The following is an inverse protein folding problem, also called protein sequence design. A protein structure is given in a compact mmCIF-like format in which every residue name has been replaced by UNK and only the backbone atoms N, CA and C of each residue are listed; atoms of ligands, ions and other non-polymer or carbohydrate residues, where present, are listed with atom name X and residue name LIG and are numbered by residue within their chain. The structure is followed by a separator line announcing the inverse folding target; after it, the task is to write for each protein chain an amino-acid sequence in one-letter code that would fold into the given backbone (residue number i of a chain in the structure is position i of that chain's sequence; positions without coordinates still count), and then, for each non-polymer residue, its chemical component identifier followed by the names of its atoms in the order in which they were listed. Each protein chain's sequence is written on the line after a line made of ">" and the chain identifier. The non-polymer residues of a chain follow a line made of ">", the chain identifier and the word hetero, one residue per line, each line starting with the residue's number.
data_IF_034493211179
#
_entry.id   IF_034493211179
#
_cell.length_a   1.000
_cell.length_b   1.000
_cell.length_c   1.000
_cell.angle_alpha   90.00
_cell.angle_beta   90.00
_cell.angle_gamma   90.00
#
_symmetry.space_group_name_H-M   'P 1'
#
loop_
_entity.id
_entity.type
_entity.pdbx_description
1 polymer ?
#
# COMPACT_ATOMS: atom_id res chain seq x y z
N UNK A 1 18.65 -6.38 -14.65
CA UNK A 1 17.49 -5.46 -13.93
C UNK A 1 16.41 -6.57 -14.03
N UNK A 2 15.85 -6.96 -13.00
CA UNK A 2 14.19 -7.96 -12.98
C UNK A 2 13.63 -7.00 -13.11
N UNK A 3 12.73 -7.29 -14.41
CA UNK A 3 11.03 -6.59 -15.10
C UNK A 3 10.06 -7.74 -14.97
N UNK A 4 10.34 -8.83 -13.94
CA UNK A 4 9.41 -9.79 -14.52
C UNK A 4 8.03 -9.33 -13.84
N UNK A 5 7.64 -8.26 -13.04
CA UNK A 5 6.44 -8.11 -12.25
C UNK A 5 5.54 -6.94 -13.22
N UNK A 6 6.72 -5.94 -13.64
CA UNK A 6 6.00 -5.12 -14.80
C UNK A 6 6.06 -5.93 -15.48
N UNK A 7 6.77 -6.40 -16.17
CA UNK A 7 5.81 -7.41 -17.89
C UNK A 7 4.64 -8.07 -17.46
N UNK A 8 4.89 -8.74 -16.27
CA UNK A 8 3.40 -9.59 -15.82
C UNK A 8 2.41 -8.96 -15.38
N UNK A 9 2.33 -7.78 -15.19
CA UNK A 9 1.67 -6.73 -14.80
C UNK A 9 1.02 -6.16 -16.23
N UNK A 10 2.13 -5.43 -17.21
CA UNK A 10 1.57 -5.36 -18.16
C UNK A 10 0.95 -6.45 -19.44
N UNK A 11 0.99 -7.66 -19.11
CA UNK A 11 0.05 -8.43 -19.46
C UNK A 11 -1.55 -8.62 -19.73
N UNK A 12 -1.93 -9.81 -20.50
CA UNK A 12 -3.64 -9.89 -20.22
C UNK A 12 -3.58 -10.97 -19.10
N UNK A 13 -2.40 -11.03 -18.13
CA UNK A 13 -2.92 -11.95 -17.41
C UNK A 13 -4.07 -11.06 -16.22
N UNK A 14 -4.80 -12.33 -15.17
CA UNK A 14 -5.98 -11.31 -14.32
C UNK A 14 -5.13 -10.72 -13.24
N UNK A 15 -3.88 -11.40 -12.67
CA UNK A 15 -3.12 -11.15 -11.47
C UNK A 15 -1.38 -10.69 -12.13
N UNK A 16 -0.14 -10.15 -11.79
CA UNK A 16 -0.60 -9.01 -11.17
C UNK A 16 -1.47 -8.50 -11.59
N UNK A 17 -2.73 -7.21 -10.21
CA UNK A 17 -3.20 -5.87 -10.89
C UNK A 17 -2.78 -4.87 -10.07
N UNK A 18 -4.25 -3.82 -10.23
CA UNK A 18 -4.07 -2.10 -9.11
C UNK A 18 -3.66 -2.75 -8.15
N UNK A 19 -4.05 -3.57 -7.05
CA UNK A 19 -4.15 -3.78 -5.53
C UNK A 19 -2.35 -4.36 -5.41
N UNK A 20 -2.06 -4.68 -6.58
CA UNK A 20 -0.20 -5.88 -6.00
C UNK A 20 0.63 -4.59 -6.72
N UNK A 21 0.01 -3.65 -7.38
CA UNK A 21 1.07 -2.29 -7.80
C UNK A 21 1.12 -1.85 -7.31
N UNK A 22 -0.30 -1.25 -6.48
CA UNK A 22 -0.21 -0.48 -5.00
C UNK A 22 1.09 -0.85 -4.28
N UNK A 23 0.78 -2.35 -3.53
CA UNK A 23 1.57 -2.74 -2.30
C UNK A 23 3.36 -2.90 -2.57
N UNK A 24 3.31 -2.97 -4.32
CA UNK A 24 4.50 -2.67 -4.44
C UNK A 24 5.11 -1.76 -4.76
N UNK A 25 4.46 -0.63 -4.94
CA UNK A 25 4.80 1.12 -4.89
C UNK A 25 4.87 1.56 -3.06
N UNK A 26 4.27 0.75 -2.50
CA UNK A 26 4.41 0.79 -0.93
C UNK A 26 6.09 0.06 -0.85
N UNK A 27 6.16 -0.43 -1.13
CA UNK A 27 7.66 -1.32 -0.49
C UNK A 27 8.85 -0.69 -1.42
N UNK A 28 8.87 0.02 -2.13
CA UNK A 28 9.66 1.21 -2.64
C UNK A 28 9.63 2.11 -2.18
N UNK A 29 8.07 2.63 -1.45
CA UNK A 29 8.41 3.71 -0.53
C UNK A 29 9.52 3.19 0.67
N UNK A 30 9.16 2.33 1.31
CA UNK A 30 9.91 2.01 2.21
C UNK A 30 11.21 1.68 2.03
N UNK A 31 11.68 1.19 1.10
CA UNK A 31 13.10 1.16 0.76
C UNK A 31 13.43 2.50 0.26
N UNK A 32 13.43 3.50 -0.17
CA UNK A 32 13.73 4.89 -0.20
C UNK A 32 13.66 5.37 1.10
N UNK A 33 12.63 4.86 2.22
CA UNK A 33 12.95 5.76 3.20
C UNK A 33 14.13 5.18 4.31
N UNK A 34 14.15 3.77 4.31
CA UNK A 34 15.52 2.80 4.78
C UNK A 34 16.60 3.54 4.03
N UNK A 35 16.77 3.37 3.02
CA UNK A 35 18.13 3.99 2.26
C UNK A 35 18.30 5.61 2.66
N UNK A 36 17.03 6.75 3.27
CA UNK A 36 17.73 7.51 3.64
C UNK A 36 18.06 7.51 5.53
N UNK A 37 17.71 6.83 5.95
CA UNK A 37 18.00 6.16 7.04
C UNK A 37 19.44 5.41 7.08
N UNK A 38 19.72 4.80 6.15
CA UNK A 38 21.23 4.12 6.24
C UNK A 38 22.10 5.15 5.65
N UNK A 39 22.10 6.27 4.92
CA UNK A 39 22.72 7.50 4.72
C UNK A 39 22.99 8.59 5.79
N UNK A 40 21.88 8.32 6.85
CA UNK A 40 22.03 8.83 8.20
C UNK A 40 22.77 8.20 9.32
N UNK A 41 22.74 7.02 9.36
CA UNK A 41 23.69 6.16 10.55
C UNK A 41 25.51 5.90 10.34
N UNK A 42 25.72 6.14 11.66
CA UNK A 42 27.88 6.44 11.70
C UNK A 42 27.99 7.55 11.25
N UNK A 43 27.42 8.57 11.63
CA UNK A 43 28.01 9.78 10.58
C UNK A 43 27.78 10.84 12.46
N UNK A 44 28.78 11.25 12.39
CA UNK A 44 29.13 12.32 13.29
C UNK A 44 28.28 13.26 14.52
N UNK A 45 27.69 13.82 13.15
CA UNK A 45 26.48 14.90 13.22
C UNK A 45 25.04 14.95 13.02
N UNK A 46 24.98 13.26 12.87
CA UNK A 46 23.48 12.50 13.42
C UNK A 46 23.41 11.58 14.89
N UNK A 47 24.68 11.83 15.63
CA UNK A 47 24.72 10.79 16.64
C UNK A 47 23.42 10.84 17.35
N UNK A 48 22.90 12.10 17.54
CA UNK A 48 22.05 12.11 18.95
C UNK A 48 20.47 11.19 18.14
N UNK A 49 20.43 11.19 17.03
CA UNK A 49 19.34 11.04 16.74
C UNK A 49 19.45 9.39 16.12
N UNK A 50 20.82 8.75 15.92
CA UNK A 50 21.00 7.52 15.51
C UNK A 50 20.26 6.19 16.21
N UNK A 51 19.82 6.34 17.63
CA UNK A 51 18.96 5.17 18.16
C UNK A 51 18.01 5.01 17.77
N UNK A 52 17.12 6.07 17.08
CA UNK A 52 15.64 6.22 17.04
C UNK A 52 15.62 6.01 15.41
N UNK A 53 17.18 6.11 14.60
CA UNK A 53 16.84 5.93 12.85
C UNK A 53 17.36 4.59 12.84
N UNK A 54 18.09 3.49 13.58
CA UNK A 54 18.11 2.72 13.43
C UNK A 54 16.86 1.34 14.05
N UNK A 55 15.99 2.10 15.02
CA UNK A 55 14.39 1.69 15.17
C UNK A 55 13.85 1.70 13.92
N UNK A 56 13.92 2.59 13.39
CA UNK A 56 12.96 2.96 12.01
C UNK A 56 13.70 2.13 10.90
N UNK A 57 14.50 2.15 10.96
CA UNK A 57 15.28 1.19 9.65
C UNK A 57 15.02 -0.45 9.98
N UNK A 58 14.75 -0.98 10.94
CA UNK A 58 14.03 -2.23 11.36
C UNK A 58 12.50 -2.26 11.21
N UNK A 59 11.78 -1.10 11.28
CA UNK A 59 10.53 -1.39 10.89
C UNK A 59 10.02 -0.93 9.37
N UNK A 60 10.79 -0.28 8.93
CA UNK A 60 10.84 -0.16 7.54
C UNK A 60 10.85 -1.21 6.75
N UNK A 61 12.34 -2.12 7.30
CA UNK A 61 12.47 -3.35 6.99
C UNK A 61 11.36 -4.53 7.08
N UNK A 62 10.71 -4.49 8.09
CA UNK A 62 9.59 -5.23 8.17
C UNK A 62 8.02 -4.59 7.52
N UNK A 63 8.02 -3.49 7.54
CA UNK A 63 6.83 -3.26 6.29
C UNK A 63 7.07 -3.42 5.03
N UNK A 64 8.47 -3.43 4.76
CA UNK A 64 8.91 -3.36 3.23
C UNK A 64 8.42 -5.03 2.84
N UNK A 65 8.87 -6.29 3.97
CA UNK A 65 8.77 -7.10 3.72
C UNK A 65 7.05 -7.80 3.49
N UNK A 66 5.63 -7.02 4.18
CA UNK A 66 4.45 -7.39 4.98
C UNK A 66 4.12 -6.54 3.34
N UNK A 67 4.59 -5.48 2.64
CA UNK A 67 3.89 -4.94 1.69
C UNK A 67 4.76 -5.84 0.01
N UNK A 68 5.82 -6.62 0.32
CA UNK A 68 6.07 -7.70 -0.92
C UNK A 68 5.22 -8.68 -0.69
N UNK A 69 4.58 -9.41 0.56
CA UNK A 69 4.17 -10.85 0.87
C UNK A 69 2.46 -10.01 0.15
N UNK A 70 2.08 -8.97 0.40
CA UNK A 70 0.95 -8.27 -0.31
C UNK A 70 0.70 -8.43 -1.36
N UNK A 71 1.95 -8.08 -2.47
CA UNK A 71 1.90 -8.20 -3.71
C UNK A 71 1.11 -9.69 -4.11
N UNK A 72 1.95 -10.81 -3.23
CA UNK A 72 1.17 -11.69 -3.84
C UNK A 72 -0.09 -12.33 -3.49
N UNK A 73 -0.69 -11.34 -1.86
CA UNK A 73 -1.79 -11.61 -1.06
C UNK A 73 -3.27 -11.23 -1.94
N UNK A 74 -2.95 -10.23 -2.98
CA UNK A 74 -4.01 -9.55 -3.78
C UNK A 74 -4.14 -10.27 -4.93
N UNK A 75 -3.12 -11.15 -5.14
CA UNK A 75 -3.32 -11.96 -6.36
C UNK A 75 -3.85 -13.49 -5.97
N UNK A 76 -3.92 -13.92 -4.74
CA UNK A 76 -4.63 -14.88 -4.05
C UNK A 76 -6.11 -14.39 -3.90
N UNK A 77 -6.37 -13.48 -3.26
CA UNK A 77 -7.63 -13.13 -2.57
C UNK A 77 -8.86 -12.21 -4.00
N UNK A 78 -7.74 -12.53 -4.89
CA UNK A 78 -8.41 -12.13 -6.22
C UNK A 78 -8.97 -13.38 -6.79
N UNK A 79 -8.49 -14.79 -6.56
CA UNK A 79 -8.74 -16.03 -7.35
C UNK A 79 -10.14 -16.08 -7.37
N UNK A 80 -10.42 -16.15 -5.78
CA UNK A 80 -11.95 -16.89 -5.23
C UNK A 80 -13.21 -15.93 -5.97
N UNK A 81 -12.71 -14.73 -6.40
CA UNK A 81 -14.12 -13.64 -6.36
C UNK A 81 -13.44 -13.70 -8.41
N UNK A 82 -12.54 -13.90 -9.16
CA UNK A 82 -12.54 -14.26 -10.41
C UNK A 82 -13.34 -15.64 -10.40
N UNK A 83 -13.31 -16.84 -9.67
CA UNK A 83 -14.07 -18.17 -9.67
C UNK A 83 -14.97 -18.07 -9.69
N UNK A 84 -15.83 -16.84 -8.48
CA UNK A 84 -17.35 -16.95 -8.41
C UNK A 84 -17.89 -16.03 -9.57
N UNK A 85 -17.14 -15.08 -10.31
CA UNK A 85 -17.47 -14.74 -11.56
C UNK A 85 -17.71 -15.54 -12.69
N UNK A 86 -17.13 -16.28 -12.57
CA UNK A 86 -17.27 -18.14 -13.94
C UNK A 86 -17.99 -18.46 -13.77
N UNK A 87 -18.85 -18.61 -12.32
CA UNK A 87 -20.06 -19.60 -12.34
C UNK A 87 -20.99 -19.66 -12.96
N UNK A 88 -21.61 -20.79 -13.41
CA UNK A 88 -23.13 -20.84 -14.22
C UNK A 88 -23.97 -19.80 -13.60
N UNK A 89 -25.06 -19.19 -14.46
CA UNK A 89 -26.22 -18.35 -14.06
C UNK A 89 -26.88 -18.76 -14.63
N UNK A 90 -27.96 -19.90 -15.31
CA UNK A 90 -29.12 -20.23 -16.36
C UNK A 90 -30.42 -20.35 -15.54
N UNK A 91 -29.93 -20.49 -14.17
CA UNK A 91 -30.92 -21.21 -13.46
C UNK A 91 -30.95 -20.15 -12.14
N UNK A 92 -32.31 -20.14 -11.56
CA UNK A 92 -32.36 -19.12 -10.33
C UNK A 92 -31.36 -19.69 -9.27
N UNK A 93 -31.18 -20.90 -8.75
CA UNK A 93 -30.38 -21.70 -8.45
C UNK A 93 -28.65 -21.32 -8.29
N UNK A 94 -28.36 -21.85 -9.68
CA UNK A 94 -26.95 -21.13 -10.56
C UNK A 94 -26.96 -19.66 -9.92
N UNK A 95 -27.28 -18.46 -10.04
CA UNK A 95 -27.53 -17.30 -10.00
C UNK A 95 -27.94 -17.32 -8.57
N UNK A 96 -28.66 -17.82 -7.65
CA UNK A 96 -28.51 -17.54 -5.88
C UNK A 96 -27.07 -18.35 -5.30
N UNK A 97 -26.60 -19.20 -6.32
CA UNK A 97 -24.98 -19.74 -5.51
C UNK A 97 -24.00 -18.73 -6.14
N UNK A 98 -23.80 -18.34 -7.14
CA UNK A 98 -23.21 -17.66 -7.48
C UNK A 98 -22.60 -16.34 -6.84
N UNK A 99 -24.44 -15.38 -6.70
CA UNK A 99 -24.08 -14.18 -5.55
C UNK A 99 -23.71 -14.78 -4.63
N UNK A 100 -24.35 -15.86 -3.69
CA UNK A 100 -23.40 -16.25 -2.84
C UNK A 100 -21.89 -16.43 -2.50
N UNK A 101 -21.19 -16.58 -3.59
CA UNK A 101 -20.11 -17.11 -3.59
C UNK A 101 -19.18 -15.62 -3.80
N UNK A 102 -19.71 -14.54 -4.50
CA UNK A 102 -19.09 -13.80 -5.14
C UNK A 102 -19.31 -12.57 -3.46
N UNK A 103 -20.33 -12.97 -2.42
CA UNK A 103 -20.19 -11.98 -1.27
C UNK A 103 -19.24 -12.71 -0.28
N UNK A 104 -19.48 -13.69 -0.14
CA UNK A 104 -18.34 -14.72 0.48
C UNK A 104 -17.07 -13.85 -0.14
N UNK A 105 -16.52 -14.04 -1.32
CA UNK A 105 -15.04 -13.76 -1.54
C UNK A 105 -14.68 -12.61 -1.56
N UNK A 106 -16.15 -11.21 -1.68
CA UNK A 106 -15.68 -9.82 -1.76
C UNK A 106 -14.82 -9.58 -0.22
N UNK A 107 -15.28 -9.96 1.12
CA UNK A 107 -14.81 -9.63 2.02
C UNK A 107 -12.68 -9.93 2.15
N UNK A 108 -12.11 -10.89 1.84
CA UNK A 108 -10.69 -11.13 1.60
C UNK A 108 -10.41 -10.28 0.69
N UNK A 109 -11.36 -9.70 -0.30
CA UNK A 109 -10.81 -8.82 -1.75
C UNK A 109 -11.05 -7.41 -0.87
N UNK A 110 -11.73 -7.20 0.14
CA UNK A 110 -11.61 -5.54 0.54
C UNK A 110 -10.30 -5.75 1.79
N UNK A 111 -10.29 -6.49 2.81
CA UNK A 111 -9.29 -6.62 3.60
C UNK A 111 -7.44 -6.81 2.62
N UNK A 112 -7.34 -7.29 1.82
CA UNK A 112 -5.90 -7.48 1.14
C UNK A 112 -5.32 -5.45 0.95
N UNK A 113 -6.57 -5.09 0.39
CA UNK A 113 -5.98 -3.81 0.11
C UNK A 113 -6.32 -2.89 1.08
N UNK A 114 -7.08 -3.07 2.31
CA UNK A 114 -6.66 -2.24 3.61
C UNK A 114 -5.92 -2.72 4.16
N UNK A 115 -4.92 -3.61 4.05
CA UNK A 115 -3.56 -3.66 4.91
C UNK A 115 -3.00 -2.96 4.31
N UNK A 116 -2.63 -3.48 2.52
CA UNK A 116 -1.76 -2.47 1.90
C UNK A 116 -1.59 -0.70 2.06
N UNK A 117 -3.13 -0.73 2.43
CA UNK A 117 -2.84 1.10 3.40
C UNK A 117 -2.60 1.08 4.18
N UNK A 118 -2.91 0.44 5.43
CA UNK A 118 -2.60 0.82 6.37
C UNK A 118 -0.80 0.54 6.62
N UNK A 119 -0.30 -0.40 6.34
CA UNK A 119 0.80 -0.61 6.14
C UNK A 119 1.72 0.43 4.98
N UNK A 120 0.98 0.97 4.34
CA UNK A 120 1.74 2.50 3.56
C UNK A 120 1.53 3.57 4.34
N UNK A 121 0.74 3.57 5.19
CA UNK A 121 0.37 4.87 6.16
C UNK A 121 1.68 4.78 7.22
N UNK A 122 1.82 3.78 7.49
CA UNK A 122 3.11 3.49 8.13
C UNK A 122 4.55 3.63 8.12
N UNK A 123 4.51 3.05 6.68
CA UNK A 123 5.95 3.83 6.15
C UNK A 123 6.07 5.34 5.73
N UNK A 124 4.86 6.03 5.97
CA UNK A 124 4.48 7.44 5.94
C UNK A 124 5.43 8.27 7.34
N UNK A 125 4.70 7.64 8.66
CA UNK A 125 5.11 7.99 9.44
C UNK A 125 6.61 7.94 9.83
N UNK A 126 7.38 6.74 9.28
CA UNK A 126 8.87 6.79 8.81
C UNK A 126 9.84 7.40 8.51
N UNK A 127 9.02 8.03 7.09
CA UNK A 127 9.75 8.65 6.04
C UNK A 127 9.47 10.00 6.60
N UNK A 128 8.67 10.36 7.04
CA UNK A 128 8.36 11.71 8.15
C UNK A 128 9.72 11.85 8.88
N UNK A 129 10.15 11.22 9.87
CA UNK A 129 11.11 11.05 10.67
C UNK A 129 12.49 11.59 10.01
N UNK A 130 12.34 10.43 9.10
CA UNK A 130 13.89 10.78 8.41
C UNK A 130 13.80 11.84 7.47
N UNK A 131 12.86 12.32 7.17
CA UNK A 131 12.63 13.38 6.07
C UNK A 131 13.42 14.70 7.21
N UNK A 132 12.94 14.98 8.12
CA UNK A 132 13.72 16.22 8.89
C UNK A 132 14.57 15.78 9.37
N UNK A 133 14.85 14.45 9.98
CA UNK A 133 15.90 14.06 11.03
C UNK A 133 17.34 13.55 10.17
N UNK A 134 17.05 13.35 9.10
CA UNK A 134 18.21 12.20 8.10
C UNK A 134 19.22 13.00 7.47
N UNK A 135 19.48 11.73 6.76
CA UNK A 135 20.85 12.33 5.78
C UNK A 135 20.13 13.68 5.32
N UNK A 136 20.62 14.78 5.04
CA UNK A 136 20.03 15.90 3.85
C UNK A 136 20.60 15.50 2.62
N UNK A 137 21.60 14.97 2.28
CA UNK A 137 21.67 14.20 1.10
C UNK A 137 20.79 13.59 0.57
N UNK A 138 20.20 12.75 1.29
CA UNK A 138 19.31 11.62 0.56
C UNK A 138 17.32 12.61 0.79
N UNK A 139 16.98 13.53 1.25
CA UNK A 139 16.31 14.47 1.23
C UNK A 139 15.07 14.59 0.50
N UNK A 140 15.74 14.63 -0.90
CA UNK A 140 15.20 14.10 -2.14
C UNK A 140 14.10 12.79 -2.54
N UNK A 141 15.26 11.43 -1.59
CA UNK A 141 14.44 10.28 -1.59
C UNK A 141 13.62 10.18 -0.84
N UNK A 142 13.66 10.96 0.24
CA UNK A 142 12.41 10.86 1.08
C UNK A 142 11.37 11.34 0.93
N UNK A 143 11.12 12.83 -0.04
CA UNK A 143 10.40 13.19 -1.05
C UNK A 143 10.05 12.08 -1.75
N UNK A 144 10.17 11.58 -2.50
CA UNK A 144 9.92 10.40 -3.40
C UNK A 144 9.19 9.10 -2.92
N UNK A 145 9.67 8.59 -1.69
CA UNK A 145 9.52 8.48 -0.63
C UNK A 145 7.85 8.15 -0.46
N UNK A 146 7.45 9.76 0.32
CA UNK A 146 6.34 10.02 0.53
C UNK A 146 5.29 10.39 -0.29
N UNK A 147 5.70 10.70 -1.67
CA UNK A 147 4.64 10.63 -3.31
C UNK A 147 4.46 9.14 -3.27
N UNK A 148 5.44 8.24 -3.25
CA UNK A 148 5.09 7.03 -3.83
C UNK A 148 4.07 6.07 -2.49
N UNK A 149 4.57 6.49 -0.96
CA UNK A 149 3.37 6.06 -0.10
C UNK A 149 2.16 6.49 -0.40
N UNK A 150 1.89 7.80 -0.89
CA UNK A 150 0.63 8.50 -1.25
C UNK A 150 0.10 7.29 -2.70
N UNK A 151 0.58 7.59 -3.61
CA UNK A 151 -0.13 6.59 -4.27
C UNK A 151 -0.21 5.14 -4.34
N UNK A 152 0.83 4.53 -3.12
CA UNK A 152 0.17 3.41 -2.83
C UNK A 152 -1.01 3.29 -1.86
N UNK A 153 -1.15 4.29 -1.32
CA UNK A 153 -3.16 4.53 -0.16
C UNK A 153 -4.07 4.77 -1.60
N UNK A 154 -3.62 5.29 -2.29
CA UNK A 154 -4.73 5.83 -3.07
C UNK A 154 -5.10 4.54 -3.65
N UNK A 155 -4.28 3.79 -4.95
CA UNK A 155 -4.30 2.78 -5.39
C UNK A 155 -4.68 1.70 -4.74
N UNK A 156 -4.56 1.83 -3.49
CA UNK A 156 -4.97 0.34 -2.61
C UNK A 156 -6.31 0.65 -2.34
N UNK A 157 -7.21 2.35 -1.88
CA UNK A 157 -8.23 2.25 -1.77
C UNK A 157 -9.11 2.25 -2.57
N UNK A 158 -8.99 1.86 -4.33
CA UNK A 158 -9.74 2.27 -5.50
C UNK A 158 -10.32 0.47 -5.73
N UNK A 159 -9.06 -0.31 -4.74
CA UNK A 159 -10.02 -1.92 -4.86
C UNK A 159 -10.30 -1.87 -3.76
N UNK A 160 -10.12 -1.38 -2.65
CA UNK A 160 -11.81 -1.17 -1.44
C UNK A 160 -12.76 -0.62 -2.42
N UNK A 161 -12.99 0.52 -2.90
CA UNK A 161 -14.05 0.84 -3.19
C UNK A 161 -14.81 0.03 -4.35
N UNK A 162 -13.95 -0.32 -5.00
CA UNK A 162 -14.54 -1.46 -5.96
C UNK A 162 -15.56 -2.67 -5.38
N UNK A 163 -15.10 -3.17 -4.56
CA UNK A 163 -15.12 -4.30 -4.24
C UNK A 163 -16.13 -4.39 -2.85
N UNK A 164 -16.75 -2.76 -2.17
CA UNK A 164 -17.35 -2.63 -1.25
C UNK A 164 -18.86 -2.36 -1.75
N UNK A 165 -18.83 -1.62 -3.07
CA UNK A 165 -19.50 -1.20 -3.95
C UNK A 165 -20.32 -2.38 -4.54
N UNK A 166 -19.99 -3.55 -4.21
CA UNK A 166 -20.49 -5.19 -5.04
C UNK A 166 -20.77 -5.80 -3.51
N UNK A 167 -20.72 -5.39 -2.42
CA UNK A 167 -21.25 -6.10 -1.03
C UNK A 167 -22.55 -6.08 -0.71
N UNK A 168 -23.58 -6.86 -0.58
CA UNK A 168 -24.93 -6.78 -0.21
C UNK A 168 -24.95 -6.57 1.13
N UNK A 169 -24.48 -6.55 2.11
CA UNK A 169 -23.81 -5.91 3.39
C UNK A 169 -23.68 -5.04 3.45
N UNK A 170 -24.60 -3.68 3.48
CA UNK A 170 -24.10 -2.37 3.64
C UNK A 170 -23.36 -1.72 4.95
N UNK A 171 -23.69 -2.84 6.24
CA UNK A 171 -23.10 -2.49 7.33
C UNK A 171 -21.72 -2.52 7.12
N UNK A 172 -21.42 -3.74 6.96
CA UNK A 172 -19.92 -3.98 6.34
C UNK A 172 -19.19 -2.96 5.52
N UNK A 173 -19.86 -2.76 4.42
CA UNK A 173 -19.73 -2.21 3.01
C UNK A 173 -19.07 -0.82 3.83
N UNK A 174 -19.95 -0.16 4.34
CA UNK A 174 -20.05 1.27 4.97
C UNK A 174 -18.31 1.39 6.11
N UNK A 175 -18.41 0.21 6.79
CA UNK A 175 -17.43 0.10 7.85
C UNK A 175 -15.69 0.12 6.95
N UNK A 176 -15.87 -0.53 5.76
CA UNK A 176 -14.42 -0.84 5.25
C UNK A 176 -14.23 0.92 4.48
N UNK A 177 -15.58 1.38 3.78
CA UNK A 177 -15.32 2.30 3.01
C UNK A 177 -14.74 3.43 4.04
N UNK A 178 -15.76 3.81 5.34
CA UNK A 178 -14.91 4.60 6.46
C UNK A 178 -13.15 4.59 6.71
N UNK A 179 -12.91 3.45 6.87
CA UNK A 179 -11.60 2.55 7.14
C UNK A 179 -11.00 3.20 6.09
N UNK A 180 -10.87 2.63 4.83
CA UNK A 180 -10.34 3.59 3.53
C UNK A 180 -10.60 5.47 3.87
N UNK A 181 -11.15 5.36 3.45
CA UNK A 181 -11.05 7.10 3.30
C UNK A 181 -10.69 7.92 4.54
N UNK A 182 -10.82 7.44 5.51
CA UNK A 182 -9.76 7.33 6.75
C UNK A 182 -8.42 7.79 6.90
N UNK A 183 -7.73 6.33 5.70
CA UNK A 183 -6.92 5.87 5.71
C UNK A 183 -6.17 7.42 4.69
N UNK A 184 -6.80 7.42 3.43
CA UNK A 184 -6.54 8.07 2.44
C UNK A 184 -6.82 9.82 3.01
N UNK A 185 -7.23 10.23 3.58
CA UNK A 185 -7.48 11.35 4.19
C UNK A 185 -5.90 11.64 4.72
N UNK A 186 -5.40 10.84 6.23
CA UNK A 186 -4.78 10.96 6.84
C UNK A 186 -3.29 10.96 6.20
N UNK A 187 -3.79 10.14 4.96
CA UNK A 187 -2.01 9.71 4.54
C UNK A 187 -1.50 10.81 3.27
N UNK A 188 -2.57 11.01 2.82
CA UNK A 188 -2.24 12.37 2.11
C UNK A 188 -1.88 13.33 2.86
N UNK A 189 -2.77 14.09 3.24
CA UNK A 189 -2.30 15.13 4.50
C UNK A 189 -0.64 15.11 4.93
N UNK A 190 -0.15 13.96 5.40
CA UNK A 190 1.21 14.08 5.80
C UNK A 190 1.79 13.85 4.59
N UNK A 191 1.90 12.89 3.75
CA UNK A 191 2.06 13.02 2.14
C UNK A 191 2.60 14.46 1.63
N UNK A 192 2.19 15.10 2.05
CA UNK A 192 2.08 16.26 0.96
C UNK A 192 2.67 17.29 1.85
N UNK A 193 2.91 17.41 3.37
CA UNK A 193 3.10 18.13 4.59
C UNK A 193 4.76 18.27 4.35
N UNK A 194 5.07 16.19 4.05
CA UNK A 194 6.17 15.71 3.95
C UNK A 194 7.19 16.11 2.65
N UNK A 195 6.51 16.10 1.80
CA UNK A 195 6.73 16.41 -0.02
C UNK A 195 6.85 17.86 -0.15
N UNK A 196 6.43 18.64 0.47
CA UNK A 196 6.53 20.41 0.83
C UNK A 196 7.76 20.62 1.50
N UNK A 197 7.67 20.12 2.58
CA UNK A 197 8.85 20.56 3.55
C UNK A 197 10.16 19.80 2.38
N UNK A 198 9.99 18.87 2.13
CA UNK A 198 11.42 18.24 0.93
C UNK A 198 11.54 19.41 0.02
N UNK A 199 11.00 19.35 -0.48
CA UNK A 199 10.79 20.57 -2.13
C UNK A 199 11.23 21.80 -1.56
N UNK A 200 10.78 22.63 -0.45
CA UNK A 200 11.34 24.13 0.37
C UNK A 200 12.98 23.91 0.87
N UNK A 201 13.34 23.04 1.26
CA UNK A 201 14.38 22.21 1.80
C UNK A 201 15.38 21.91 0.59
N UNK A 202 15.29 21.62 -0.52
CA UNK A 202 16.41 21.64 -1.18
C UNK A 202 16.32 22.11 -2.90
N UNK A 203 15.10 23.34 -2.77
CA UNK A 203 15.11 24.71 -3.61
C UNK A 203 15.89 25.84 -3.05
#
# INVERSE_FOLDING_TARGET
>A
MDTSFVEELASAAPTPGGGGASAYCGALASALASMVGNLTVGKKSFAQVEPEVYMRLEKLAALRRRLLELVGEDAQAFGPLAAAYRMPKDTPEQQAAKEAAIQAALVDACEVPLDIMRTAAVVVDHTEFLAYNGSRMARSDAGVAAAFARAAVDGASLNVYINVASMADDARAEGYRKEADRLVAKTRERCDEVFAFVKDAIS
#
